data_IF_223242844039
#
_entry.id   IF_223242844039
#
_cell.length_a   1.000
_cell.length_b   1.000
_cell.length_c   1.000
_cell.angle_alpha   90.00
_cell.angle_beta   90.00
_cell.angle_gamma   90.00
#
_symmetry.space_group_name_H-M   'P 1'
#
loop_
_entity.id
_entity.type
_entity.pdbx_description
1 polymer ?
#
# COMPACT_ATOMS: atom_id res chain seq x y z
N UNK A 1 -12.81 0.97 21.23
CA UNK A 1 -11.07 1.43 20.74
C UNK A 1 -10.17 1.85 21.63
N UNK A 2 -10.11 1.12 22.55
CA UNK A 2 -8.37 1.52 23.76
C UNK A 2 -7.82 2.73 22.90
N UNK A 3 -7.50 3.62 23.47
CA UNK A 3 -6.86 4.46 22.83
C UNK A 3 -5.65 3.90 22.72
N UNK A 4 -4.55 3.84 21.60
CA UNK A 4 -3.58 2.83 22.17
C UNK A 4 -2.22 3.27 23.42
N UNK A 5 -2.70 5.12 23.48
CA UNK A 5 -1.80 5.97 24.81
C UNK A 5 -2.54 4.41 26.10
N UNK A 6 -3.87 4.58 26.07
CA UNK A 6 -4.68 3.87 27.04
C UNK A 6 -3.65 2.47 27.55
N UNK A 7 -3.66 1.82 26.53
CA UNK A 7 -3.59 -0.17 26.23
C UNK A 7 -1.34 0.37 26.71
N UNK A 8 -1.26 1.50 26.37
CA UNK A 8 0.46 1.20 26.64
C UNK A 8 0.69 1.97 28.02
N UNK A 9 0.19 2.06 28.90
CA UNK A 9 -0.18 2.62 30.50
C UNK A 9 -0.90 1.71 30.61
N UNK A 10 -1.55 1.08 30.27
CA UNK A 10 -1.95 -0.51 31.54
C UNK A 10 -1.10 -1.34 30.93
N UNK A 11 -0.50 -1.73 30.37
CA UNK A 11 0.60 -2.76 30.03
C UNK A 11 1.66 -2.67 30.91
N UNK A 12 1.65 -1.46 31.37
CA UNK A 12 2.85 -0.90 32.86
C UNK A 12 3.95 -0.35 31.89
N UNK A 13 4.17 -0.38 30.19
CA UNK A 13 5.13 0.05 29.71
C UNK A 13 5.30 1.57 29.26
N UNK A 14 6.16 1.78 29.27
CA UNK A 14 6.62 3.47 29.17
C UNK A 14 6.70 4.04 27.97
N UNK A 15 5.72 5.08 27.53
CA UNK A 15 5.64 5.59 26.37
C UNK A 15 6.97 5.43 24.97
N UNK A 16 7.69 6.16 26.08
CA UNK A 16 9.55 5.87 25.34
C UNK A 16 9.47 4.45 24.76
N UNK A 17 9.75 3.32 25.44
CA UNK A 17 9.83 1.97 25.42
C UNK A 17 8.60 1.97 24.06
N UNK A 18 7.36 1.70 24.29
CA UNK A 18 6.55 1.87 22.68
C UNK A 18 7.31 2.52 21.53
N UNK A 19 7.26 3.71 21.87
CA UNK A 19 8.21 4.06 20.75
C UNK A 19 9.18 3.69 19.72
N UNK A 20 10.07 3.15 20.86
CA UNK A 20 11.48 3.08 20.46
C UNK A 20 11.12 1.76 19.57
N UNK A 21 10.50 0.76 19.98
CA UNK A 21 9.76 -0.66 19.65
C UNK A 21 9.33 -0.70 18.03
N UNK A 22 8.50 0.41 18.11
CA UNK A 22 7.89 1.00 16.73
C UNK A 22 9.12 1.50 15.78
N UNK A 23 9.93 2.13 16.12
CA UNK A 23 10.78 2.35 15.52
C UNK A 23 12.17 1.74 15.10
N UNK A 24 12.34 0.98 16.10
CA UNK A 24 13.79 0.06 15.80
C UNK A 24 13.21 -1.40 15.45
N UNK A 25 12.25 -1.82 15.49
CA UNK A 25 10.95 -3.46 15.48
C UNK A 25 12.26 -3.94 15.98
N UNK A 26 12.91 -4.21 17.61
CA UNK A 26 12.75 -5.05 18.41
C UNK A 26 12.60 -4.82 19.82
N UNK A 27 11.74 -5.67 20.32
CA UNK A 27 11.25 -5.97 21.57
C UNK A 27 12.09 -6.56 22.75
N UNK A 28 12.57 -6.83 24.08
CA UNK A 28 12.83 -7.57 25.00
C UNK A 28 11.95 -8.70 25.16
N UNK A 29 12.13 -10.02 25.26
CA UNK A 29 11.28 -10.86 25.60
C UNK A 29 10.43 -10.29 27.24
N UNK A 30 10.80 -9.85 27.75
CA UNK A 30 9.94 -9.54 29.27
C UNK A 30 8.85 -8.77 28.48
N UNK A 31 8.98 -7.68 27.72
CA UNK A 31 8.14 -6.66 26.90
C UNK A 31 7.19 -7.41 26.22
N UNK A 32 7.55 -8.24 25.63
CA UNK A 32 6.88 -9.79 25.06
C UNK A 32 5.97 -10.44 25.82
N UNK A 33 6.23 -11.07 26.90
CA UNK A 33 5.61 -11.70 27.81
C UNK A 33 4.75 -10.59 28.24
N UNK A 34 4.87 -9.76 28.71
CA UNK A 34 3.75 -8.29 29.66
C UNK A 34 2.42 -8.22 28.06
N UNK A 35 2.95 -7.84 26.86
CA UNK A 35 1.82 -8.19 26.13
C UNK A 35 1.50 -8.83 25.64
N UNK A 36 1.83 -10.35 25.34
CA UNK A 36 1.60 -11.68 25.78
C UNK A 36 0.18 -12.15 26.67
N UNK A 37 0.53 -11.92 28.17
CA UNK A 37 -0.25 -11.99 29.02
C UNK A 37 -1.49 -11.12 29.37
N UNK A 38 -1.55 -9.81 28.61
CA UNK A 38 -1.98 -8.46 28.77
C UNK A 38 -3.11 -8.77 27.38
N UNK A 39 -2.85 -9.40 26.47
CA UNK A 39 -3.72 -9.51 24.95
C UNK A 39 -4.17 -10.85 25.00
N UNK A 40 -4.20 -11.60 25.77
CA UNK A 40 -4.03 -12.92 26.60
C UNK A 40 -3.77 -14.15 24.81
N UNK A 41 -2.74 -13.55 24.12
CA UNK A 41 -2.17 -14.43 23.46
C UNK A 41 -0.90 -15.14 23.51
N UNK A 42 -0.32 -15.95 22.83
CA UNK A 42 1.08 -16.80 23.40
C UNK A 42 1.67 -15.56 22.67
N UNK A 43 3.21 -15.47 23.28
CA UNK A 43 4.20 -14.85 22.60
C UNK A 43 4.79 -14.85 21.40
N UNK A 44 4.54 -16.30 20.90
CA UNK A 44 4.98 -16.52 19.18
C UNK A 44 4.28 -15.80 18.42
N UNK A 45 2.71 -15.54 18.85
CA UNK A 45 2.00 -14.86 17.80
C UNK A 45 1.83 -13.36 17.58
N UNK A 46 2.63 -12.78 19.06
CA UNK A 46 2.85 -11.57 19.30
C UNK A 46 3.96 -11.59 18.31
N UNK A 47 5.07 -12.02 18.00
CA UNK A 47 6.40 -12.05 17.00
C UNK A 47 5.96 -12.44 15.61
N UNK A 48 5.15 -13.44 15.54
CA UNK A 48 4.23 -13.15 14.31
C UNK A 48 3.75 -12.80 13.46
N UNK A 49 2.88 -11.43 14.34
CA UNK A 49 2.70 -10.02 14.02
C UNK A 49 3.56 -9.05 13.75
N UNK A 50 4.81 -8.75 14.19
CA UNK A 50 5.35 -8.23 14.31
C UNK A 50 6.74 -8.31 13.20
N UNK A 51 6.70 -9.94 13.05
CA UNK A 51 7.33 -10.31 12.11
C UNK A 51 7.18 -10.53 10.69
N UNK A 52 5.81 -10.16 10.69
CA UNK A 52 4.92 -9.90 9.54
C UNK A 52 5.69 -8.67 8.46
N UNK A 53 6.42 -8.29 8.75
CA UNK A 53 7.35 -7.42 7.75
C UNK A 53 8.74 -7.80 7.41
N UNK A 54 9.17 -8.94 8.00
CA UNK A 54 10.01 -9.31 7.48
C UNK A 54 9.64 -10.78 6.72
N UNK A 55 8.48 -11.44 6.86
CA UNK A 55 8.36 -12.89 6.28
C UNK A 55 7.40 -12.94 5.39
N UNK A 56 7.85 -12.11 4.25
CA UNK A 56 6.81 -12.18 3.19
C UNK A 56 7.32 -13.16 2.09
N UNK A 57 8.66 -13.99 2.41
CA UNK A 57 9.47 -14.41 1.61
C UNK A 57 9.60 -16.02 2.18
N UNK A 58 8.44 -16.61 2.85
CA UNK A 58 8.19 -17.95 2.76
C UNK A 58 6.96 -18.16 2.30
N UNK A 59 6.62 -18.92 1.00
CA UNK A 59 5.60 -19.88 0.22
C UNK A 59 4.80 -20.79 1.17
N UNK A 60 4.97 -20.87 2.25
CA UNK A 60 3.99 -21.81 3.09
C UNK A 60 3.00 -21.20 3.92
N UNK A 61 2.63 -19.79 4.18
CA UNK A 61 1.77 -19.26 4.30
C UNK A 61 0.48 -19.35 3.66
N UNK A 62 -0.82 -19.98 3.77
CA UNK A 62 -2.49 -19.82 3.01
C UNK A 62 -2.30 -18.28 3.13
N UNK A 63 -1.93 -17.79 2.03
CA UNK A 63 -2.30 -16.30 1.57
C UNK A 63 -4.33 -16.17 1.51
N UNK A 64 -4.60 -15.85 2.98
CA UNK A 64 -6.05 -15.20 2.73
C UNK A 64 -6.51 -15.07 1.24
N UNK A 65 -7.47 -15.80 0.90
CA UNK A 65 -7.75 -15.92 -0.23
C UNK A 65 -8.49 -14.26 -0.86
N UNK A 66 -7.67 -13.18 -0.38
CA UNK A 66 -7.86 -12.14 -0.74
C UNK A 66 -8.42 -11.93 -1.84
N UNK A 67 -9.48 -11.05 -2.59
CA UNK A 67 -10.05 -11.06 -3.77
C UNK A 67 -8.94 -10.63 -4.60
N UNK A 68 -7.96 -11.50 -5.60
CA UNK A 68 -7.10 -11.10 -6.42
C UNK A 68 -7.19 -9.74 -7.37
N UNK A 69 -8.73 -9.06 -7.37
CA UNK A 69 -8.46 -8.41 -8.13
C UNK A 69 -8.59 -6.88 -7.05
N UNK A 70 -8.44 -6.87 -5.72
CA UNK A 70 -8.18 -5.57 -4.86
C UNK A 70 -6.76 -5.18 -5.08
N UNK A 71 -5.90 -5.44 -5.73
CA UNK A 71 -4.23 -5.20 -5.84
C UNK A 71 -4.14 -4.90 -7.65
N UNK A 72 -5.07 -5.07 -7.93
CA UNK A 72 -4.97 -4.17 -9.06
C UNK A 72 -5.50 -3.16 -9.67
N UNK A 73 -4.65 -2.10 -9.85
CA UNK A 73 -5.42 -0.78 -10.33
C UNK A 73 -5.42 -0.50 -11.64
N UNK A 74 -6.52 -0.28 -12.77
CA UNK A 74 -6.94 0.06 -14.03
C UNK A 74 -6.55 1.68 -14.01
N UNK A 75 -5.37 2.18 -14.61
CA UNK A 75 -5.08 3.40 -14.53
C UNK A 75 -5.58 3.73 -15.48
N UNK A 76 -6.14 3.23 -16.28
CA UNK A 76 -6.89 3.69 -17.49
C UNK A 76 -8.33 4.35 -17.36
N UNK A 77 -9.42 3.16 -16.07
CA UNK A 77 -10.36 3.08 -16.14
C UNK A 77 -10.47 4.73 -14.85
N UNK A 78 -9.45 4.53 -13.79
CA UNK A 78 -8.90 6.01 -13.24
C UNK A 78 -8.87 7.32 -14.17
N UNK A 79 -8.22 7.28 -14.84
CA UNK A 79 -7.91 8.24 -16.13
C UNK A 79 -9.88 8.65 -16.39
N UNK A 80 -10.40 7.61 -17.29
CA UNK A 80 -11.75 7.52 -17.56
C UNK A 80 -13.16 8.28 -16.68
N UNK A 81 -12.51 7.71 -15.08
CA UNK A 81 -13.20 8.38 -14.18
C UNK A 81 -13.27 9.45 -13.66
N UNK A 82 -11.70 10.31 -13.73
CA UNK A 82 -11.53 11.56 -13.46
C UNK A 82 -12.17 12.52 -14.42
N UNK A 83 -11.90 12.16 -15.41
CA UNK A 83 -12.53 13.02 -16.93
C UNK A 83 -13.72 13.03 -16.81
N UNK A 84 -14.99 11.80 -16.44
CA UNK A 84 -16.51 11.64 -16.49
C UNK A 84 -16.67 12.66 -15.16
N UNK A 85 -15.95 13.15 -14.25
CA UNK A 85 -16.75 13.97 -13.04
C UNK A 85 -17.99 13.74 -12.35
N UNK A 86 -18.46 11.94 -12.72
CA UNK A 86 -19.27 11.80 -12.19
C UNK A 86 -20.05 12.36 -10.86
N UNK A 87 -19.42 12.63 -9.71
CA UNK A 87 -19.48 13.01 -8.09
C UNK A 87 -19.29 13.88 -7.85
N UNK A 88 -20.20 14.87 -7.07
CA UNK A 88 -20.08 15.80 -6.51
C UNK A 88 -18.70 15.62 -4.92
N UNK A 89 -17.67 16.51 -4.86
CA UNK A 89 -17.26 16.30 -3.86
C UNK A 89 -17.56 16.00 -3.03
N UNK A 90 -18.95 16.35 -2.57
CA UNK A 90 -19.68 16.20 -0.88
C UNK A 90 -20.42 14.91 -0.94
N UNK A 91 -20.84 14.43 -2.37
CA UNK A 91 -21.37 13.25 -2.21
C UNK A 91 -21.18 12.41 -1.21
N UNK A 92 -22.20 11.30 -0.92
CA UNK A 92 -22.12 10.11 -0.19
C UNK A 92 -21.01 9.09 -1.01
N UNK A 93 -20.80 8.76 -2.18
CA UNK A 93 -20.13 7.73 -2.65
C UNK A 93 -18.89 8.14 -2.31
N UNK A 94 -18.38 9.77 -2.36
CA UNK A 94 -17.09 9.65 -1.86
C UNK A 94 -16.68 9.67 -0.77
N UNK A 95 -17.26 9.81 0.31
CA UNK A 95 -17.53 9.83 1.71
C UNK A 95 -17.33 7.90 2.08
N UNK A 96 -18.31 7.06 1.40
CA UNK A 96 -18.47 5.82 1.38
C UNK A 96 -17.10 5.23 0.76
N UNK A 97 -16.22 6.18 -0.20
CA UNK A 97 -14.77 5.38 -0.96
C UNK A 97 -14.25 6.06 0.72
N UNK A 98 -13.58 6.38 1.22
CA UNK A 98 -13.42 7.36 2.31
C UNK A 98 -12.38 8.29 1.86
N UNK A 99 -13.04 8.66 0.49
CA UNK A 99 -11.92 9.96 -0.16
C UNK A 99 -12.42 11.23 0.24
N UNK A 100 -11.32 12.58 0.70
CA UNK A 100 -11.61 13.18 1.07
C UNK A 100 -12.09 14.05 -0.26
N UNK A 101 -13.04 15.00 -0.18
CA UNK A 101 -13.81 15.93 -1.12
C UNK A 101 -12.33 17.12 -1.62
N UNK A 102 -11.28 18.11 -0.91
CA UNK A 102 -9.84 17.89 -1.39
C UNK A 102 -9.38 16.89 -2.63
N UNK A 103 -9.28 15.48 -1.88
CA UNK A 103 -8.37 14.76 -3.24
C UNK A 103 -9.10 14.71 -4.06
N UNK A 104 -10.78 14.66 -3.95
CA UNK A 104 -11.34 14.91 -5.57
C UNK A 104 -11.45 15.82 -6.66
N UNK A 105 -11.80 17.00 -5.61
CA UNK A 105 -11.35 18.04 -6.45
C UNK A 105 -10.05 18.22 -6.96
N UNK A 106 -9.20 18.02 -6.25
CA UNK A 106 -7.55 18.13 -7.13
C UNK A 106 -7.26 17.51 -7.87
N UNK A 107 -7.45 16.21 -8.10
CA UNK A 107 -7.78 15.46 -9.22
C UNK A 107 -8.63 15.84 -10.33
N UNK A 108 -9.92 15.80 -10.47
CA UNK A 108 -10.79 16.59 -11.14
C UNK A 108 -10.67 17.85 -11.70
N UNK A 109 -9.46 18.65 -10.82
CA UNK A 109 -9.51 19.98 -11.23
C UNK A 109 -8.10 20.02 -12.18
N UNK A 110 -7.26 18.65 -12.07
CA UNK A 110 -6.13 18.62 -12.58
C UNK A 110 -6.40 17.28 -13.66
N UNK A 111 -7.64 16.65 -14.00
CA UNK A 111 -7.62 16.24 -14.98
C UNK A 111 -6.58 14.93 -15.02
N UNK A 112 -5.35 14.87 -14.27
CA UNK A 112 -4.58 13.77 -14.67
C UNK A 112 -4.35 12.69 -13.06
N UNK A 113 -4.03 11.35 -13.05
CA UNK A 113 -3.47 10.99 -11.94
C UNK A 113 -2.12 10.64 -12.05
N UNK A 114 -1.16 10.98 -12.80
CA UNK A 114 0.20 10.11 -12.45
C UNK A 114 0.95 10.38 -11.44
N UNK A 115 0.51 11.40 -10.53
CA UNK A 115 1.41 11.95 -9.68
C UNK A 115 0.32 11.31 -7.87
N UNK A 116 -1.04 10.96 -8.32
CA UNK A 116 -1.84 10.42 -7.47
C UNK A 116 -0.86 9.09 -6.32
N UNK A 117 -0.52 9.07 -5.75
CA UNK A 117 -0.47 8.01 -4.66
C UNK A 117 -0.89 6.50 -4.50
N UNK A 118 -0.26 5.54 -4.94
CA UNK A 118 -1.14 4.48 -4.82
C UNK A 118 -2.01 4.06 -3.73
N UNK A 119 -2.08 4.43 -2.32
CA UNK A 119 -2.97 4.93 -1.53
C UNK A 119 -3.91 5.42 -1.61
N UNK A 120 -3.73 6.81 -2.53
CA UNK A 120 -5.29 7.08 -2.71
C UNK A 120 -6.08 6.76 -4.22
N UNK A 121 -5.14 6.13 -4.85
CA UNK A 121 -5.65 5.66 -6.16
C UNK A 121 -6.64 4.06 -5.57
N UNK A 122 -6.81 3.67 -4.66
CA UNK A 122 -7.44 2.80 -4.11
C UNK A 122 -8.75 2.92 -3.53
N UNK A 123 -8.48 4.11 -3.22
CA UNK A 123 -9.53 4.68 -2.68
C UNK A 123 -10.63 5.10 -3.96
N UNK A 124 -9.99 5.79 -4.98
CA UNK A 124 -10.66 5.94 -6.72
C UNK A 124 -11.13 5.18 -7.51
N UNK A 125 -10.40 3.85 -7.06
CA UNK A 125 -10.92 2.45 -7.47
C UNK A 125 -12.21 1.88 -6.91
N UNK A 126 -12.18 2.35 -5.13
CA UNK A 126 -13.71 1.96 -4.63
C UNK A 126 -14.79 2.97 -5.19
N UNK A 127 -14.08 4.03 -5.61
CA UNK A 127 -15.35 4.89 -6.00
C UNK A 127 -16.23 4.50 -7.28
N UNK A 128 -14.69 4.12 -8.34
CA UNK A 128 -14.89 3.58 -9.33
C UNK A 128 -16.02 2.40 -9.84
N UNK A 129 -15.47 1.18 -8.26
CA UNK A 129 -16.44 -0.06 -8.33
C UNK A 129 -17.86 0.34 -7.72
N UNK A 130 -18.04 1.63 -7.21
CA UNK A 130 -19.55 2.31 -6.39
C UNK A 130 -19.96 2.42 -8.07
N UNK A 131 -19.58 3.56 -9.26
CA UNK A 131 -19.86 3.95 -10.23
C UNK A 131 -20.53 2.77 -11.51
N UNK A 132 -19.19 2.12 -11.53
CA UNK A 132 -20.10 0.63 -12.65
C UNK A 132 -20.86 -0.23 -12.09
N UNK A 133 -21.41 -0.30 -10.67
CA UNK A 133 -22.46 -1.06 -9.66
C UNK A 133 -23.60 -0.04 -10.26
N UNK A 134 -23.06 1.20 -10.11
CA UNK A 134 -24.79 2.63 -10.34
C UNK A 134 -25.06 2.55 -12.02
N UNK A 135 -24.29 2.54 -13.09
CA UNK A 135 -24.07 2.72 -14.50
C UNK A 135 -23.39 1.99 -15.20
N UNK A 136 -22.44 0.51 -15.02
CA UNK A 136 -22.22 -0.19 -15.91
C UNK A 136 -20.47 -0.22 -15.82
N UNK A 137 -20.36 -0.81 -16.54
CA UNK A 137 -18.74 -0.77 -16.29
C UNK A 137 -17.98 -0.06 -17.38
N UNK A 138 -16.92 0.71 -16.46
CA UNK A 138 -16.04 1.79 -17.89
C UNK A 138 -15.49 0.21 -18.69
N UNK A 139 -14.79 0.73 -19.47
CA UNK A 139 -13.77 0.09 -20.54
C UNK A 139 -12.21 -0.20 -20.07
N UNK A 140 -12.46 -1.30 -19.79
CA UNK A 140 -11.07 -1.98 -19.25
C UNK A 140 -9.76 -1.16 -20.14
N UNK A 141 -8.66 -1.06 -19.78
CA UNK A 141 -7.15 -0.92 -19.89
C UNK A 141 -6.15 -1.88 -20.36
N UNK A 142 -5.53 -1.69 -20.84
CA UNK A 142 -3.69 -2.23 -21.02
C UNK A 142 -3.08 -1.81 -19.79
N UNK A 143 -3.64 -0.49 -19.61
CA UNK A 143 -2.76 0.00 -18.57
C UNK A 143 -2.87 -0.31 -16.77
N UNK A 144 -2.94 -1.80 -16.26
CA UNK A 144 -3.49 -2.28 -15.18
C UNK A 144 -1.63 -2.37 -14.58
N UNK A 145 -2.20 -1.70 -13.23
CA UNK A 145 -0.52 -2.02 -12.09
C UNK A 145 -0.98 -3.68 -11.33
N UNK A 146 -0.22 -4.23 -10.93
CA UNK A 146 -0.45 -5.12 -10.21
C UNK A 146 0.58 -4.47 -8.80
N UNK A 147 -0.04 -4.44 -7.90
CA UNK A 147 0.48 -3.97 -6.85
C UNK A 147 1.72 -4.83 -6.00
N UNK A 148 0.83 -6.02 -6.15
CA UNK A 148 1.64 -7.34 -5.45
C UNK A 148 3.04 -7.65 -5.86
N UNK A 149 2.51 -7.73 -7.26
CA UNK A 149 3.50 -8.17 -8.16
C UNK A 149 4.80 -7.64 -8.42
N UNK A 150 4.42 -5.78 -8.17
CA UNK A 150 5.37 -4.81 -8.25
C UNK A 150 6.38 -4.63 -6.61
N UNK A 151 5.37 -5.00 -5.19
CA UNK A 151 6.06 -5.35 -4.67
C UNK A 151 7.15 -6.81 -4.33
N UNK A 152 6.46 -7.80 -4.76
CA UNK A 152 7.59 -8.75 -5.28
C UNK A 152 8.71 -8.91 -5.54
N UNK A 153 8.17 -7.81 -6.81
CA UNK A 153 9.97 -7.52 -7.52
C UNK A 153 10.97 -6.80 -7.56
N UNK A 154 10.03 -5.59 -6.01
CA UNK A 154 11.05 -4.75 -5.37
C UNK A 154 11.93 -5.98 -4.31
N UNK A 155 11.22 -6.59 -3.44
CA UNK A 155 11.56 -6.86 -2.26
C UNK A 155 12.75 -8.48 -2.70
N UNK A 156 12.36 -8.96 -3.43
CA UNK A 156 13.42 -10.16 -4.35
C UNK A 156 14.69 -10.16 -5.00
N UNK A 157 14.69 -9.05 -5.11
CA UNK A 157 16.14 -8.38 -5.04
C UNK A 157 16.48 -8.01 -6.70
N UNK A 158 15.41 -8.27 -7.24
CA UNK A 158 15.39 -8.10 -9.19
C UNK A 158 16.09 -7.09 -9.27
N UNK A 159 15.93 -5.72 -8.50
CA UNK A 159 16.49 -4.36 -9.07
C UNK A 159 17.22 -3.66 -7.75
N UNK A 160 18.65 -3.27 -8.34
CA UNK A 160 19.33 -1.97 -7.34
C UNK A 160 18.44 -1.03 -7.10
N UNK A 161 18.42 -0.07 -6.52
CA UNK A 161 18.26 1.31 -6.69
C UNK A 161 19.10 1.88 -7.48
N UNK A 162 20.26 1.30 -7.98
CA UNK A 162 21.17 2.58 -8.93
C UNK A 162 20.40 2.31 -10.17
N UNK A 163 19.77 0.70 -10.41
CA UNK A 163 19.37 -0.25 -12.05
C UNK A 163 18.03 0.70 -11.80
N UNK A 164 17.30 1.22 -10.90
CA UNK A 164 15.98 2.40 -11.37
C UNK A 164 16.40 3.43 -11.41
N UNK A 165 17.48 4.14 -10.71
CA UNK A 165 18.04 5.57 -11.65
C UNK A 165 18.14 5.67 -12.44
N UNK A 166 18.92 4.76 -13.44
CA UNK A 166 18.66 3.97 -14.60
C UNK A 166 17.81 4.47 -15.50
N UNK A 167 16.55 4.21 -15.27
CA UNK A 167 15.21 4.23 -15.63
C UNK A 167 14.25 5.83 -15.75
N UNK A 168 15.32 6.96 -14.89
CA UNK A 168 14.97 7.91 -14.80
C UNK A 168 13.25 8.06 -14.04
N UNK A 169 12.98 6.94 -13.92
CA UNK A 169 11.34 7.10 -13.15
C UNK A 169 12.04 7.78 -11.73
N UNK A 170 12.89 7.55 -10.70
CA UNK A 170 13.40 7.89 -9.53
C UNK A 170 14.83 8.02 -9.19
N UNK A 171 15.32 8.25 -8.88
CA UNK A 171 16.69 8.70 -7.91
C UNK A 171 17.16 7.46 -7.05
N UNK A 172 18.33 6.94 -6.77
CA UNK A 172 19.10 5.51 -6.77
C UNK A 172 18.50 5.49 -4.97
N UNK A 173 18.12 6.71 -4.54
CA UNK A 173 18.15 6.96 -3.08
C UNK A 173 16.81 6.51 -2.72
N UNK A 174 15.74 6.62 -3.22
CA UNK A 174 14.30 7.05 -3.61
C UNK A 174 14.04 5.08 -3.59
N UNK A 175 14.70 4.70 -4.76
CA UNK A 175 14.75 3.74 -5.02
C UNK A 175 15.04 2.30 -4.00
N UNK A 176 16.22 2.81 -3.44
CA UNK A 176 16.78 2.33 -1.97
C UNK A 176 15.45 1.74 -1.21
N UNK A 177 14.84 3.29 -1.05
CA UNK A 177 13.63 3.47 0.16
C UNK A 177 12.97 2.62 0.06
N UNK A 178 12.60 1.77 -1.39
CA UNK A 178 11.45 1.56 -1.51
C UNK A 178 11.59 -0.33 -1.58
N UNK A 179 12.62 -0.91 -2.15
CA UNK A 179 13.50 -2.18 -1.78
C UNK A 179 13.59 -2.14 -0.50
N UNK A 180 14.16 -1.50 0.16
CA UNK A 180 14.61 -1.85 2.17
C UNK A 180 13.22 -2.03 2.45
N UNK A 181 12.09 -1.79 2.22
CA UNK A 181 11.01 -1.58 2.60
C UNK A 181 11.05 -0.26 3.28
N UNK A 182 11.90 0.83 3.68
CA UNK A 182 11.67 2.00 4.47
C UNK A 182 10.57 2.80 3.94
N UNK A 183 10.32 2.63 2.75
CA UNK A 183 9.05 3.65 2.27
C UNK A 183 7.90 2.66 2.26
N UNK A 184 6.90 2.88 2.08
CA UNK A 184 5.62 1.82 1.68
C UNK A 184 4.84 1.97 0.43
N UNK A 185 5.04 0.93 -0.14
CA UNK A 185 4.40 0.82 -1.89
C UNK A 185 3.35 2.04 -2.25
N UNK A 186 2.61 2.21 -1.68
CA UNK A 186 1.12 2.58 -1.29
C UNK A 186 1.92 4.08 -1.72
N UNK A 187 2.65 4.63 -1.14
CA UNK A 187 3.21 5.94 -1.09
C UNK A 187 3.54 6.19 -2.07
N UNK A 188 4.55 5.41 -3.62
CA UNK A 188 4.71 5.49 -4.88
C UNK A 188 3.38 5.94 -5.83
N UNK A 189 3.57 7.20 -6.49
CA UNK A 189 3.30 7.91 -7.53
C UNK A 189 2.56 6.60 -8.13
N UNK A 190 1.44 6.94 -9.12
CA UNK A 190 0.56 5.43 -10.39
C UNK A 190 2.03 5.53 -11.62
N UNK A 191 2.43 6.40 -11.74
CA UNK A 191 3.41 6.72 -13.24
C UNK A 191 4.46 6.40 -13.06
N UNK A 192 5.38 6.41 -11.62
CA UNK A 192 6.35 5.58 -11.33
C UNK A 192 6.46 4.19 -11.10
N UNK A 193 5.18 4.11 -10.34
CA UNK A 193 4.93 2.63 -9.99
C UNK A 193 4.94 1.70 -11.36
N UNK A 194 4.06 2.13 -12.26
CA UNK A 194 3.82 1.94 -13.78
C UNK A 194 4.59 1.93 -14.19
N UNK A 195 5.84 2.69 -14.39
CA UNK A 195 7.02 2.68 -15.46
C UNK A 195 7.80 1.55 -14.87
N UNK A 196 8.18 1.44 -13.21
CA UNK A 196 8.86 0.75 -12.59
C UNK A 196 8.29 -0.70 -13.11
N UNK A 197 6.76 -1.27 -12.35
CA UNK A 197 6.22 -2.27 -12.76
C UNK A 197 6.28 -3.05 -14.65
N UNK A 198 6.42 -2.02 -15.60
CA UNK A 198 6.51 -2.58 -16.82
C UNK A 198 7.71 -3.06 -17.04
N UNK A 199 9.21 -2.21 -16.45
CA UNK A 199 10.86 -2.28 -16.79
C UNK A 199 10.73 -3.45 -15.94
N UNK A 200 10.15 -3.62 -14.86
CA UNK A 200 10.41 -5.01 -14.07
C UNK A 200 9.99 -6.43 -14.81
N UNK A 201 8.80 -6.39 -15.23
CA UNK A 201 8.31 -7.49 -16.18
C UNK A 201 8.88 -7.65 -17.65
N UNK A 202 9.56 -6.65 -18.08
CA UNK A 202 10.33 -6.93 -19.09
C UNK A 202 11.48 -7.40 -19.16
N UNK A 203 12.13 -7.40 -17.67
CA UNK A 203 13.49 -7.71 -17.26
C UNK A 203 13.13 -9.33 -16.67
N UNK A 204 11.96 -9.86 -16.41
CA UNK A 204 11.60 -11.08 -16.20
C UNK A 204 11.52 -11.98 -17.12
N UNK A 205 11.28 -11.60 -18.20
CA UNK A 205 10.77 -12.04 -19.04
C UNK A 205 11.88 -12.15 -20.16
N UNK A 206 12.56 -11.69 -20.03
CA UNK A 206 14.45 -12.09 -20.92
C UNK A 206 15.41 -12.64 -19.56
N UNK A 207 15.26 -13.39 -18.95
CA UNK A 207 15.39 -14.00 -17.83
C UNK A 207 15.15 -15.72 -18.60
#
# INVERSE_FOLDING_TARGET
RERMTAFVVSSGMAQTNYNLINQKGTVSLDTLEKFSKRLRVEPYELLATIRRREIIDRDDFPIPKENVSDYHIDIGKLNTFIKLQPYSPNGQEVASADLSPQNLYHYYSKGTIGDMPIKTAYKFKRLVDIYEAEYGPLEPSSRVLDVKELERFLYNGMITGYAIAKTGLMNATNGNLYIKGKRPIESMQLDRAFGLYKHLKRLKKEQ
#
